data_IF_109242678270
#
_entry.id   IF_109242678270
#
_cell.length_a   1.000
_cell.length_b   1.000
_cell.length_c   1.000
_cell.angle_alpha   90.00
_cell.angle_beta   90.00
_cell.angle_gamma   90.00
#
_symmetry.space_group_name_H-M   'P 1'
#
loop_
_entity.id
_entity.type
_entity.pdbx_description
1 polymer ?
#
# COMPACT_ATOMS: atom_id res chain seq x y z
N UNK A 1 -29.16 34.70 0.92
CA UNK A 1 -28.06 33.60 -0.29
C UNK A 1 -27.01 33.45 0.39
N UNK A 2 -26.23 34.36 0.92
CA UNK A 2 -25.00 34.14 1.47
C UNK A 2 -24.83 32.70 1.93
N UNK A 3 -25.73 32.37 3.14
CA UNK A 3 -26.03 31.10 4.14
C UNK A 3 -26.17 30.06 3.12
N UNK A 4 -27.02 30.22 2.62
CA UNK A 4 -26.85 29.17 1.40
C UNK A 4 -26.11 28.48 0.68
N UNK A 5 -25.09 29.49 0.04
CA UNK A 5 -24.10 28.96 -0.56
C UNK A 5 -22.80 28.57 0.12
N UNK A 6 -22.62 29.05 1.64
CA UNK A 6 -21.68 28.33 1.94
C UNK A 6 -22.01 27.00 3.32
N UNK A 7 -23.21 26.83 3.11
CA UNK A 7 -23.65 25.35 3.66
C UNK A 7 -23.57 24.41 2.42
N UNK A 8 -23.70 24.93 1.19
CA UNK A 8 -23.72 23.73 -0.01
C UNK A 8 -22.09 24.00 -0.08
N UNK A 9 -20.85 24.49 0.22
CA UNK A 9 -19.41 24.38 0.04
C UNK A 9 -18.63 23.76 1.33
N UNK A 10 -20.07 23.96 2.44
CA UNK A 10 -19.43 22.73 3.21
C UNK A 10 -19.67 21.04 3.05
N UNK A 11 -21.14 21.12 2.37
CA UNK A 11 -21.98 19.54 2.23
C UNK A 11 -20.60 19.49 1.04
N UNK A 12 -20.22 20.57 -0.10
CA UNK A 12 -19.28 19.63 -1.05
C UNK A 12 -17.81 19.73 -0.31
N UNK A 13 -17.49 19.75 0.34
CA UNK A 13 -16.38 19.79 1.05
C UNK A 13 -15.88 18.43 2.06
N UNK A 14 -17.92 17.98 2.76
CA UNK A 14 -17.60 16.53 3.00
C UNK A 14 -17.70 15.83 2.10
N UNK A 15 -18.81 15.75 1.11
CA UNK A 15 -18.71 15.37 -0.05
C UNK A 15 -17.42 14.72 -1.17
N UNK A 16 -16.41 15.58 -1.12
CA UNK A 16 -15.15 15.61 -1.62
C UNK A 16 -14.39 15.06 -0.96
N UNK A 17 -14.47 15.28 0.45
CA UNK A 17 -13.56 14.34 1.78
C UNK A 17 -14.20 12.73 1.51
N UNK A 18 -15.65 12.26 1.25
CA UNK A 18 -16.17 11.07 1.04
C UNK A 18 -15.73 10.36 -0.10
N UNK A 19 -15.59 11.22 -1.02
CA UNK A 19 -15.81 10.79 -2.78
C UNK A 19 -13.74 9.88 -2.56
N UNK A 20 -13.91 8.67 -2.75
CA UNK A 20 -13.19 7.71 -2.98
C UNK A 20 -12.26 7.20 -4.12
N UNK A 21 -11.55 8.44 -4.28
CA UNK A 21 -10.18 8.68 -5.21
C UNK A 21 -9.37 9.17 -4.10
N UNK A 22 -9.52 8.15 -2.87
CA UNK A 22 -8.14 7.56 -2.92
C UNK A 22 -7.82 6.59 -3.96
N UNK A 23 -7.07 7.67 -4.44
CA UNK A 23 -5.52 6.27 -5.99
C UNK A 23 -4.62 5.68 -4.84
N UNK A 24 -4.98 4.87 -3.56
CA UNK A 24 -4.23 4.08 -3.07
C UNK A 24 -4.53 2.79 -3.82
N UNK A 25 -4.67 2.70 -4.85
CA UNK A 25 -4.49 1.59 -5.56
C UNK A 25 -3.95 0.30 -5.15
N UNK A 26 -4.30 -0.85 -4.76
CA UNK A 26 -4.34 -1.93 -4.46
C UNK A 26 -3.33 -2.54 -5.26
N UNK A 27 -2.64 -1.85 -6.44
CA UNK A 27 -2.20 -2.05 -7.43
C UNK A 27 -0.63 -2.24 -7.76
N UNK A 28 -0.22 -1.99 -6.44
CA UNK A 28 1.41 -2.53 -6.41
C UNK A 28 1.27 -3.46 -5.21
N UNK A 29 1.50 -4.82 -4.82
CA UNK A 29 1.63 -5.29 -3.39
C UNK A 29 3.25 -5.12 -3.23
N UNK A 30 2.92 -3.71 -2.67
CA UNK A 30 4.38 -3.48 -1.79
C UNK A 30 4.41 -4.59 -1.02
N UNK A 31 5.17 -5.64 -1.34
CA UNK A 31 5.99 -6.50 -0.49
C UNK A 31 6.80 -5.83 0.59
N UNK A 32 6.95 -6.57 1.50
CA UNK A 32 7.94 -6.12 2.76
C UNK A 32 9.16 -5.15 2.09
N UNK A 33 9.84 -6.29 0.94
CA UNK A 33 10.97 -5.88 0.32
C UNK A 33 11.33 -4.45 -0.20
N UNK A 34 9.81 -3.89 -0.96
CA UNK A 34 9.88 -2.98 -1.52
C UNK A 34 9.57 -1.81 -1.39
N UNK A 35 8.94 -1.36 0.14
CA UNK A 35 8.85 -0.70 1.35
C UNK A 35 10.09 -0.40 1.74
N UNK A 36 10.84 -1.10 2.10
CA UNK A 36 12.67 -0.59 2.43
C UNK A 36 13.27 -0.33 1.27
N UNK A 37 12.79 -0.58 0.21
CA UNK A 37 13.08 -0.02 -1.58
C UNK A 37 12.82 1.34 -1.09
N UNK A 38 11.54 1.71 -1.36
CA UNK A 38 10.82 3.46 -0.91
C UNK A 38 11.72 4.19 0.22
N UNK A 39 11.91 3.11 1.06
CA UNK A 39 12.44 4.39 2.02
C UNK A 39 13.88 4.28 1.31
N UNK A 40 15.20 3.41 1.06
CA UNK A 40 16.40 3.74 0.48
C UNK A 40 16.15 5.17 -0.39
N UNK A 41 15.09 4.87 -1.52
CA UNK A 41 15.22 6.06 -2.65
C UNK A 41 14.84 7.55 -2.09
N UNK A 42 13.67 7.47 -0.70
CA UNK A 42 13.82 8.62 -0.46
C UNK A 42 14.92 8.95 0.30
N UNK A 43 15.52 8.45 1.06
CA UNK A 43 16.71 8.79 1.79
C UNK A 43 17.82 9.58 1.42
N UNK A 44 17.99 8.94 -0.23
CA UNK A 44 19.19 9.39 -1.15
C UNK A 44 19.12 10.97 -1.84
N UNK A 45 17.66 11.71 -1.69
CA UNK A 45 17.33 12.98 -1.97
C UNK A 45 17.85 14.12 -0.94
N UNK A 46 18.16 15.31 -1.34
CA UNK A 46 18.53 16.46 -0.41
C UNK A 46 17.40 17.11 0.15
N UNK A 47 16.45 16.06 0.74
CA UNK A 47 15.59 16.51 1.97
C UNK A 47 15.07 15.19 2.40
N UNK A 48 15.39 13.80 2.10
CA UNK A 48 15.14 12.03 2.50
C UNK A 48 14.27 12.29 3.38
N UNK A 49 15.17 12.64 4.72
CA UNK A 49 14.38 12.60 6.12
C UNK A 49 13.15 13.24 6.31
N UNK A 50 12.70 14.06 5.73
CA UNK A 50 11.54 15.03 5.87
C UNK A 50 10.28 13.93 4.80
N UNK A 51 10.50 13.68 3.77
CA UNK A 51 10.20 13.04 2.67
C UNK A 51 9.95 11.18 3.49
N UNK A 52 10.95 10.94 4.16
CA UNK A 52 10.62 9.46 4.45
C UNK A 52 9.96 9.35 5.93
N UNK A 53 9.78 10.83 6.44
CA UNK A 53 8.56 10.95 8.14
C UNK A 53 7.26 11.00 7.43
N UNK A 54 7.05 11.90 6.06
CA UNK A 54 5.50 12.32 5.51
C UNK A 54 5.42 10.81 4.63
N UNK A 55 6.06 9.98 4.25
CA UNK A 55 5.89 8.13 3.94
C UNK A 55 5.30 7.43 4.77
N UNK A 56 6.10 7.57 6.16
CA UNK A 56 6.07 6.61 7.56
C UNK A 56 4.44 6.88 8.02
N UNK A 57 4.84 8.71 8.07
CA UNK A 57 2.86 9.05 8.38
C UNK A 57 2.26 8.62 7.76
N UNK A 58 2.14 8.72 6.39
CA UNK A 58 0.94 8.00 5.57
C UNK A 58 0.49 6.25 5.72
N UNK A 59 1.84 5.74 5.66
CA UNK A 59 2.39 4.34 5.91
C UNK A 59 1.32 3.88 6.97
N UNK A 60 1.70 4.30 8.69
CA UNK A 60 1.40 4.51 9.93
C UNK A 60 -0.17 4.27 9.64
N UNK A 61 -0.83 5.76 9.18
CA UNK A 61 -2.07 6.15 9.18
C UNK A 61 -2.99 5.02 8.27
N UNK A 62 -2.30 4.45 7.03
CA UNK A 62 -3.00 3.31 6.58
C UNK A 62 -3.02 1.98 7.33
N UNK A 63 -2.26 1.78 7.69
CA UNK A 63 -1.95 0.55 8.78
C UNK A 63 -2.68 0.53 10.17
N UNK A 64 -2.82 2.22 10.16
CA UNK A 64 -3.73 2.01 11.63
C UNK A 64 -5.24 1.55 11.04
N UNK A 65 -5.97 2.51 10.11
CA UNK A 65 -7.07 2.12 9.00
C UNK A 65 -7.28 0.62 8.93
N UNK A 66 -6.47 0.00 8.48
CA UNK A 66 -6.39 -1.77 8.37
C UNK A 66 -6.50 -2.51 9.76
N UNK A 67 -5.74 -1.90 10.94
CA UNK A 67 -5.69 -2.76 12.10
C UNK A 67 -6.96 -2.32 12.71
N UNK A 68 -8.49 -1.24 12.05
CA UNK A 68 -9.63 -1.48 12.38
C UNK A 68 -10.44 -2.30 11.87
N UNK A 69 -10.12 -2.97 10.58
CA UNK A 69 -10.96 -4.01 9.96
C UNK A 69 -11.07 -4.97 11.44
N UNK A 70 -12.44 -5.99 11.08
CA UNK A 70 -12.71 -6.82 11.97
C UNK A 70 -12.14 -8.07 11.12
N UNK A 71 -10.70 -8.34 10.70
CA UNK A 71 -10.11 -9.15 10.47
C UNK A 71 -9.43 -10.36 11.97
N UNK A 72 -9.81 -11.32 12.22
CA UNK A 72 -9.51 -11.86 13.75
C UNK A 72 -7.69 -11.52 13.79
N UNK A 73 -7.18 -11.63 12.85
CA UNK A 73 -5.65 -11.18 13.27
C UNK A 73 -5.39 -10.07 13.95
N UNK A 74 -6.14 -9.56 13.00
CA UNK A 74 -5.86 -7.82 13.29
C UNK A 74 -6.64 -6.86 14.83
N UNK A 75 -6.19 -6.02 15.32
CA UNK A 75 -6.24 -5.59 16.83
C UNK A 75 -7.86 -5.33 16.68
N UNK A 76 -8.30 -4.63 15.27
CA UNK A 76 -10.29 -4.49 15.43
C UNK A 76 -11.06 -5.91 15.19
N UNK A 77 -10.30 -7.23 14.70
CA UNK A 77 -10.77 -8.30 15.32
C UNK A 77 -11.19 -8.24 16.78
N UNK A 78 -10.34 -8.61 17.55
CA UNK A 78 -10.60 -8.82 18.72
C UNK A 78 -11.72 -7.75 19.65
N UNK A 79 -11.44 -6.08 19.09
CA UNK A 79 -12.52 -5.59 19.46
C UNK A 79 -13.84 -5.84 18.99
N UNK A 80 -14.63 -6.38 17.95
CA UNK A 80 -15.19 -6.46 17.36
C UNK A 80 -16.00 -7.86 18.00
N UNK A 81 -15.24 -8.76 18.63
CA UNK A 81 -15.48 -9.98 18.93
C UNK A 81 -15.96 -9.80 20.36
N UNK A 82 -15.38 -9.08 21.34
CA UNK A 82 -15.41 -8.43 22.41
C UNK A 82 -16.63 -7.48 22.83
N UNK A 83 -17.36 -6.53 21.15
CA UNK A 83 -18.08 -5.90 21.21
C UNK A 83 -19.65 -6.73 21.24
N UNK A 84 -19.17 -8.08 20.26
CA UNK A 84 -20.14 -9.11 20.04
C UNK A 84 -20.65 -9.83 20.88
N UNK A 85 -19.18 -10.19 22.30
CA UNK A 85 -19.53 -10.81 23.18
C UNK A 85 -20.70 -10.20 24.28
N UNK A 86 -20.18 -8.69 24.36
CA UNK A 86 -21.34 -7.75 24.97
C UNK A 86 -22.38 -7.67 24.96
N UNK A 87 -22.57 -7.71 23.32
CA UNK A 87 -24.28 -7.95 23.00
C UNK A 87 -24.78 -9.40 22.94
N UNK A 88 -24.39 -10.42 22.47
CA UNK A 88 -25.04 -11.74 22.76
C UNK A 88 -24.89 -12.36 24.22
N UNK A 89 -24.01 -11.69 25.28
CA UNK A 89 -23.65 -12.22 26.86
C UNK A 89 -23.70 -13.39 26.64
N UNK A 90 -22.67 -13.72 25.42
CA UNK A 90 -22.62 -15.86 25.75
C UNK A 90 -20.86 -15.67 25.13
N UNK A 91 -20.01 -16.11 25.92
CA UNK A 91 -18.67 -16.45 25.55
C UNK A 91 -18.20 -16.93 23.92
N UNK A 92 -17.70 -16.40 23.41
CA UNK A 92 -17.40 -16.98 22.37
C UNK A 92 -15.98 -18.02 22.53
N UNK A 93 -16.42 -19.01 21.44
CA UNK A 93 -15.19 -20.37 21.72
C UNK A 93 -13.96 -19.83 21.23
N UNK A 94 -12.90 -19.67 22.51
CA UNK A 94 -11.88 -19.11 22.58
C UNK A 94 -10.58 -20.49 21.25
N UNK A 95 -11.23 -21.78 21.61
CA UNK A 95 -10.59 -22.61 20.65
C UNK A 95 -10.43 -22.50 19.10
N UNK A 96 -11.68 -22.12 18.90
CA UNK A 96 -12.23 -21.90 17.44
C UNK A 96 -11.25 -20.58 16.96
N UNK A 97 -10.92 -19.14 18.04
CA UNK A 97 -10.31 -18.12 17.78
C UNK A 97 -9.10 -18.70 17.65
N UNK A 98 -8.27 -18.69 18.33
CA UNK A 98 -7.00 -19.15 18.48
C UNK A 98 -6.19 -19.83 17.13
N UNK A 99 -7.28 -21.24 16.50
CA UNK A 99 -7.26 -21.68 15.43
C UNK A 99 -6.99 -20.32 14.04
N UNK A 100 -8.71 -20.07 14.13
CA UNK A 100 -8.39 -19.15 13.25
C UNK A 100 -7.17 -18.09 13.35
N UNK A 101 -7.21 -17.54 14.59
CA UNK A 101 -6.34 -16.36 14.60
C UNK A 101 -4.71 -16.92 13.94
N UNK A 102 -4.06 -17.94 14.21
CA UNK A 102 -2.80 -18.44 14.16
C UNK A 102 -2.83 -19.00 12.72
N UNK A 103 -4.12 -19.72 11.87
CA UNK A 103 -4.21 -20.00 10.87
C UNK A 103 -3.93 -18.72 10.02
N UNK A 104 -4.69 -17.75 10.04
CA UNK A 104 -4.26 -16.71 9.66
C UNK A 104 -3.20 -15.87 9.38
N UNK A 105 -2.61 -15.50 10.74
CA UNK A 105 -1.04 -15.48 11.38
C UNK A 105 0.07 -16.07 10.14
N UNK A 106 -0.11 -17.92 10.06
CA UNK A 106 0.56 -18.58 9.01
C UNK A 106 0.42 -17.87 7.49
N UNK A 107 -0.90 -17.92 7.35
CA UNK A 107 -0.91 -17.94 5.67
C UNK A 107 -0.49 -16.35 5.63
N UNK A 108 -0.37 -15.30 6.31
CA UNK A 108 0.11 -14.18 6.16
C UNK A 108 1.22 -14.08 5.98
N UNK A 109 2.23 -14.47 7.16
CA UNK A 109 3.86 -14.63 7.23
C UNK A 109 4.19 -15.54 6.32
N UNK A 110 3.68 -16.99 5.94
CA UNK A 110 3.90 -17.38 4.97
C UNK A 110 3.98 -16.95 3.51
N UNK A 111 2.96 -15.77 3.28
CA UNK A 111 2.87 -15.22 1.94
C UNK A 111 3.68 -14.21 2.00
N UNK A 112 4.38 -13.32 2.75
CA UNK A 112 5.06 -12.48 3.09
C UNK A 112 6.48 -13.05 2.87
N UNK A 113 6.53 -14.23 3.26
CA UNK A 113 8.02 -14.89 2.89
C UNK A 113 8.05 -15.39 1.71
N UNK A 114 7.19 -15.64 1.14
CA UNK A 114 7.20 -16.36 -0.40
C UNK A 114 7.42 -15.33 -1.44
N UNK A 115 6.57 -13.90 -1.56
CA UNK A 115 6.79 -13.11 -2.07
C UNK A 115 8.44 -12.45 -1.78
N UNK A 116 8.90 -12.25 -1.03
CA UNK A 116 10.20 -11.91 -0.40
C UNK A 116 11.93 -12.52 -0.65
N UNK A 117 11.02 -14.29 -1.02
CA UNK A 117 11.98 -14.45 -1.73
C UNK A 117 11.83 -14.28 -3.30
N UNK A 118 11.23 -14.39 -3.72
CA UNK A 118 10.79 -14.49 -5.39
C UNK A 118 11.28 -12.92 -5.71
N UNK A 119 11.08 -11.41 -4.81
CA UNK A 119 11.22 -10.61 -4.90
C UNK A 119 12.92 -10.28 -4.98
N UNK A 120 13.41 -11.46 -4.07
CA UNK A 120 15.05 -11.14 -3.47
C UNK A 120 15.83 -11.88 -4.88
N UNK A 121 15.08 -12.94 -5.37
CA UNK A 121 15.44 -14.02 -6.29
C UNK A 121 15.53 -13.14 -7.70
N UNK A 122 14.23 -12.45 -8.31
CA UNK A 122 14.43 -11.37 -9.10
C UNK A 122 15.29 -10.39 -9.05
N UNK A 123 15.77 -9.73 -7.67
CA UNK A 123 16.59 -8.49 -7.74
C UNK A 123 18.59 -9.63 -7.81
N UNK A 124 18.60 -10.04 -7.48
CA UNK A 124 19.95 -11.18 -7.50
C UNK A 124 20.04 -11.43 -8.80
N UNK A 125 18.75 -12.17 -9.67
CA UNK A 125 18.53 -13.05 -10.91
C UNK A 125 19.05 -11.72 -12.55
N UNK A 126 18.79 -10.71 -11.96
CA UNK A 126 18.81 -9.34 -13.17
C UNK A 126 19.84 -8.68 -13.05
N UNK A 127 21.05 -9.76 -13.42
CA UNK A 127 22.32 -9.07 -14.10
C UNK A 127 22.60 -9.91 -15.84
N UNK A 128 21.85 -10.63 -15.79
CA UNK A 128 21.66 -10.86 -17.17
C UNK A 128 21.05 -11.11 -18.45
N UNK A 129 19.76 -9.73 -18.27
CA UNK A 129 19.21 -9.21 -19.51
C UNK A 129 19.75 -7.56 -19.71
N UNK A 130 21.00 -7.45 -19.60
CA UNK A 130 21.40 -6.16 -20.35
C UNK A 130 22.02 -6.92 -21.46
N UNK A 131 21.86 -7.60 -22.32
CA UNK A 131 21.87 -7.96 -23.66
C UNK A 131 20.44 -7.71 -24.89
N UNK A 132 20.48 -6.79 -25.17
CA UNK A 132 19.88 -6.44 -26.20
C UNK A 132 20.95 -5.34 -27.30
N UNK A 133 22.27 -5.29 -28.07
CA UNK A 133 22.74 -4.53 -28.30
C UNK A 133 22.22 -4.19 -30.09
N UNK A 134 21.84 -2.98 -30.30
CA UNK A 134 21.91 -2.79 -31.84
C UNK A 134 21.65 -3.60 -33.12
N UNK A 135 20.60 -3.27 -33.72
CA UNK A 135 20.62 -3.12 -35.21
C UNK A 135 20.76 -1.66 -35.82
N UNK A 136 21.52 -1.45 -36.17
CA UNK A 136 22.08 -0.50 -37.38
C UNK A 136 21.19 -0.87 -38.37
N UNK A 137 20.84 0.11 -38.98
CA UNK A 137 21.10 1.05 -39.95
C UNK A 137 20.34 1.63 -41.21
N UNK A 138 20.44 2.55 -42.05
CA UNK A 138 21.37 3.42 -42.33
C UNK A 138 20.88 4.87 -41.95
N UNK A 139 21.75 5.65 -42.30
CA UNK A 139 21.89 7.52 -42.54
C UNK A 139 21.25 7.95 -43.78
N UNK A 140 20.16 8.61 -44.48
CA UNK A 140 19.66 9.03 -45.64
C UNK A 140 19.85 10.38 -45.13
N UNK A 141 21.48 10.95 -45.77
CA UNK A 141 21.14 12.65 -45.80
C UNK A 141 20.32 12.68 -46.85
N UNK A 142 19.65 14.15 -46.53
CA UNK A 142 19.13 15.36 -48.02
C UNK A 142 18.38 16.01 -47.06
N UNK A 143 19.46 16.90 -46.96
CA UNK A 143 19.71 18.32 -47.72
C UNK A 143 17.80 18.69 -48.74
N UNK A 144 17.28 20.04 -48.29
CA UNK A 144 17.74 21.51 -48.02
C UNK A 144 16.34 22.17 -48.56
N UNK A 145 16.62 23.70 -48.75
CA UNK A 145 16.12 24.47 -47.17
C UNK A 145 15.08 25.19 -47.42
N UNK A 146 15.25 26.74 -46.44
CA UNK A 146 14.15 27.70 -46.28
C UNK A 146 14.32 28.27 -47.31
N UNK A 147 13.13 28.99 -47.77
CA UNK A 147 13.23 30.53 -47.22
C UNK A 147 12.29 30.70 -46.39
#
# INVERSE_FOLDING_TARGET
>A
EQVYNSITSTLQTIGAVASPKSDVKLQHMSGPVMIVRIYYMLFEGDNGWKLALWFSVILNVNLAILNMLPIPVLDGGHIVLALIEGVRRKPVNMKILEWVQTACATLIIGYMLYISFFDIGDLFGKNSDRKSPAKTAPAKTQSSPAP
#
